data_IF_628218688812
#
_entry.id   IF_628218688812
#
_cell.length_a   1.000
_cell.length_b   1.000
_cell.length_c   1.000
_cell.angle_alpha   90.00
_cell.angle_beta   90.00
_cell.angle_gamma   90.00
#
_symmetry.space_group_name_H-M   'P 1'
#
loop_
_entity.id
_entity.type
_entity.pdbx_description
1 polymer ?
#
# COMPACT_ATOMS: atom_id res chain seq x y z
N UNK A 1 43.01 -11.39 -65.76
CA UNK A 1 43.72 -11.00 -64.27
C UNK A 1 43.45 -9.86 -63.13
N UNK A 2 43.17 -8.99 -64.07
CA UNK A 2 43.86 -7.65 -62.94
C UNK A 2 41.89 -7.10 -62.79
N UNK A 3 41.42 -7.28 -63.73
CA UNK A 3 40.03 -6.66 -63.12
C UNK A 3 39.46 -7.67 -61.96
N UNK A 4 39.81 -8.63 -61.64
CA UNK A 4 39.08 -9.87 -60.29
C UNK A 4 39.45 -9.27 -58.64
N UNK A 5 40.99 -8.62 -59.10
CA UNK A 5 41.84 -7.91 -57.75
C UNK A 5 41.61 -6.38 -57.53
N UNK A 6 40.61 -5.34 -58.66
CA UNK A 6 40.06 -4.44 -58.48
C UNK A 6 38.79 -4.43 -57.93
N UNK A 7 37.72 -5.81 -58.24
CA UNK A 7 36.75 -5.85 -57.63
C UNK A 7 36.61 -6.01 -56.27
N UNK A 8 37.98 -6.92 -55.52
CA UNK A 8 37.66 -7.11 -54.01
C UNK A 8 38.41 -6.02 -53.31
N UNK A 9 39.34 -5.29 -53.75
CA UNK A 9 39.49 -3.80 -53.63
C UNK A 9 38.45 -3.17 -53.49
N UNK A 10 37.51 -3.22 -53.94
CA UNK A 10 36.56 -2.14 -53.94
C UNK A 10 35.26 -2.92 -52.76
N UNK A 11 35.20 -3.77 -52.80
CA UNK A 11 34.61 -4.43 -51.87
C UNK A 11 34.77 -4.41 -50.52
N UNK A 12 36.25 -4.23 -50.41
CA UNK A 12 36.93 -3.95 -49.01
C UNK A 12 37.20 -2.77 -48.82
N UNK A 13 37.02 -1.40 -49.42
CA UNK A 13 36.92 0.03 -49.17
C UNK A 13 35.55 0.49 -49.03
N UNK A 14 34.54 -0.62 -49.55
CA UNK A 14 33.00 -0.13 -49.25
C UNK A 14 32.53 -0.16 -47.78
N UNK A 15 33.21 -1.45 -46.90
CA UNK A 15 32.89 -1.32 -45.79
C UNK A 15 33.66 -1.00 -44.41
N UNK A 16 34.38 -0.24 -44.97
CA UNK A 16 34.56 1.06 -44.06
C UNK A 16 34.34 2.83 -44.01
N UNK A 17 33.07 2.53 -43.45
CA UNK A 17 32.97 3.82 -43.00
C UNK A 17 31.20 3.37 -42.39
N UNK A 18 30.81 2.36 -41.53
CA UNK A 18 29.39 2.44 -41.48
C UNK A 18 29.92 3.60 -39.60
N UNK A 19 29.97 5.10 -39.20
CA UNK A 19 29.98 5.90 -38.55
C UNK A 19 29.42 4.96 -37.40
N UNK A 20 30.23 4.18 -36.27
CA UNK A 20 29.99 3.76 -35.15
C UNK A 20 28.86 4.79 -34.26
N UNK A 21 27.95 5.03 -34.45
CA UNK A 21 26.67 5.84 -33.69
C UNK A 21 26.31 4.89 -32.32
N UNK A 22 27.37 5.07 -31.72
CA UNK A 22 27.49 4.56 -30.29
C UNK A 22 26.12 5.96 -29.67
N UNK A 23 25.04 5.90 -30.34
CA UNK A 23 24.27 7.00 -29.84
C UNK A 23 24.34 6.66 -28.58
N UNK A 24 24.13 7.57 -27.67
CA UNK A 24 23.94 7.65 -26.48
C UNK A 24 23.02 6.89 -25.86
N UNK A 25 23.27 5.70 -25.14
CA UNK A 25 21.85 4.77 -25.13
C UNK A 25 20.75 5.54 -24.41
N UNK A 26 20.39 6.20 -24.90
CA UNK A 26 18.93 6.45 -23.93
C UNK A 26 18.57 5.54 -22.94
N UNK A 27 17.97 6.11 -22.02
CA UNK A 27 17.02 5.19 -20.97
C UNK A 27 16.43 4.57 -21.51
N UNK A 28 16.21 3.25 -21.50
CA UNK A 28 15.02 2.51 -21.88
C UNK A 28 13.89 2.54 -20.96
N UNK A 29 12.27 2.21 -21.33
CA UNK A 29 11.56 2.23 -20.12
C UNK A 29 11.69 1.13 -19.16
N UNK A 30 12.38 0.25 -19.50
CA UNK A 30 12.65 -1.10 -18.47
C UNK A 30 14.14 -0.46 -17.59
N UNK A 31 14.85 0.34 -18.05
CA UNK A 31 15.74 0.56 -16.96
C UNK A 31 14.98 2.14 -16.09
N UNK A 32 14.50 2.50 -16.84
CA UNK A 32 13.23 3.46 -15.94
C UNK A 32 12.53 2.86 -14.86
N UNK A 33 11.53 2.20 -15.42
CA UNK A 33 10.86 1.12 -14.75
C UNK A 33 11.56 -0.05 -13.53
N UNK A 34 12.38 0.28 -13.85
CA UNK A 34 13.45 -0.70 -12.04
C UNK A 34 14.00 0.20 -11.34
N UNK A 35 14.31 1.66 -12.02
CA UNK A 35 14.57 2.69 -10.69
C UNK A 35 13.55 3.10 -10.16
N UNK A 36 12.54 2.97 -10.93
CA UNK A 36 11.09 3.46 -10.32
C UNK A 36 10.85 2.21 -9.19
N UNK A 37 10.79 0.98 -9.65
CA UNK A 37 10.78 -0.07 -8.23
C UNK A 37 11.15 -0.24 -7.31
N UNK A 38 12.94 0.79 -7.86
CA UNK A 38 13.55 0.41 -6.37
C UNK A 38 13.36 1.97 -5.13
N UNK A 39 13.16 2.86 -6.16
CA UNK A 39 12.42 4.09 -5.13
C UNK A 39 10.88 4.17 -4.69
N UNK A 40 10.42 3.41 -4.98
CA UNK A 40 8.99 3.26 -4.70
C UNK A 40 8.81 1.90 -4.23
N UNK A 41 9.45 0.78 -3.79
CA UNK A 41 9.56 -0.42 -3.48
C UNK A 41 8.34 -0.23 -2.39
N UNK A 42 8.43 0.33 -1.21
CA UNK A 42 7.75 0.27 0.22
C UNK A 42 6.63 1.74 0.07
N UNK A 43 6.33 2.50 -0.93
CA UNK A 43 5.71 2.72 -1.44
C UNK A 43 4.38 2.91 -2.28
N UNK A 44 4.61 1.87 -3.10
CA UNK A 44 3.60 1.37 -4.29
C UNK A 44 3.96 -0.28 -4.06
N UNK A 45 2.41 -1.18 -4.25
CA UNK A 45 2.35 -2.37 -4.12
C UNK A 45 0.98 -2.83 -5.05
N UNK A 46 0.83 -3.53 -5.75
CA UNK A 46 0.11 -4.09 -6.80
C UNK A 46 -0.53 -5.74 -5.88
N UNK A 47 -1.69 -5.45 -5.82
CA UNK A 47 -2.10 -6.37 -5.19
C UNK A 47 -2.81 -7.40 -6.00
N UNK A 48 -2.39 -8.62 -6.02
CA UNK A 48 -2.63 -9.68 -7.44
C UNK A 48 -4.42 -10.33 -7.03
N UNK A 49 -4.75 -10.41 -5.67
CA UNK A 49 -5.67 -11.15 -5.83
C UNK A 49 -7.04 -9.93 -5.35
N UNK A 50 -7.45 -8.63 -5.15
CA UNK A 50 -8.14 -7.36 -5.29
C UNK A 50 -7.84 -6.96 -6.69
N UNK A 51 -6.55 -7.15 -7.51
CA UNK A 51 -6.23 -6.87 -9.06
C UNK A 51 -6.76 -5.33 -8.54
N UNK A 52 -5.59 -4.45 -7.73
CA UNK A 52 -5.60 -3.11 -7.40
C UNK A 52 -4.29 -2.89 -6.73
N UNK A 53 -4.02 -1.19 -7.18
CA UNK A 53 -2.96 -0.95 -6.75
C UNK A 53 -3.07 -0.13 -5.25
N UNK A 54 -2.35 0.20 -4.48
CA UNK A 54 -2.01 0.28 -3.31
C UNK A 54 -0.85 1.21 -3.17
N UNK A 55 -0.97 2.70 -2.40
CA UNK A 55 -0.20 3.26 -2.45
C UNK A 55 -0.10 3.70 -0.47
N UNK A 56 1.18 3.70 0.11
CA UNK A 56 1.21 3.74 1.10
C UNK A 56 1.35 5.15 1.80
N UNK A 57 0.68 5.48 2.91
CA UNK A 57 0.95 6.79 3.62
C UNK A 57 0.04 7.95 2.18
N UNK A 58 -0.88 7.44 1.06
CA UNK A 58 -1.21 8.32 0.58
C UNK A 58 -2.51 9.12 0.98
N UNK A 59 -3.62 8.80 2.03
CA UNK A 59 -4.66 9.07 2.39
C UNK A 59 -4.38 9.94 4.08
N UNK A 60 -3.41 8.73 4.60
CA UNK A 60 -3.39 8.37 5.94
C UNK A 60 -2.20 7.64 6.51
N UNK A 61 -1.59 8.10 7.34
CA UNK A 61 -0.17 7.85 8.13
C UNK A 61 -0.13 6.40 8.75
N UNK A 62 0.93 5.68 7.95
CA UNK A 62 0.68 4.19 7.92
C UNK A 62 0.34 3.35 7.53
N UNK A 63 -0.88 3.57 6.45
CA UNK A 63 -2.43 2.64 5.77
C UNK A 63 -1.56 2.74 4.24
N UNK A 64 -1.89 1.62 4.00
CA UNK A 64 -1.77 1.69 2.00
C UNK A 64 -3.47 2.25 2.15
N UNK A 65 -3.70 2.73 0.65
CA UNK A 65 -4.79 3.36 0.30
C UNK A 65 -4.86 2.83 -0.96
N UNK A 66 -6.27 2.07 -1.81
CA UNK A 66 -6.30 1.99 -2.79
C UNK A 66 -6.04 3.02 -3.83
N UNK A 67 -5.50 2.70 -5.25
CA UNK A 67 -4.96 3.95 -6.06
C UNK A 67 -5.68 3.41 -7.28
N UNK A 68 -6.20 4.46 -8.18
CA UNK A 68 -6.36 4.27 -9.53
C UNK A 68 -4.79 3.67 -10.90
N UNK A 69 -4.97 3.46 -11.81
CA UNK A 69 -4.18 3.13 -12.53
C UNK A 69 -3.62 3.98 -13.63
N UNK A 70 -4.46 5.12 -13.38
CA UNK A 70 -4.31 6.83 -13.99
C UNK A 70 -3.51 7.44 -12.87
N UNK A 71 -3.79 7.26 -11.28
CA UNK A 71 -3.12 7.78 -10.38
C UNK A 71 -1.79 7.52 -10.99
N UNK A 72 -1.30 6.11 -10.64
CA UNK A 72 -0.07 5.74 -10.83
C UNK A 72 0.71 5.75 -12.03
N UNK A 73 0.04 5.78 -13.15
CA UNK A 73 0.39 6.80 -14.06
C UNK A 73 0.67 8.38 -14.04
N UNK A 74 0.12 8.93 -13.32
CA UNK A 74 0.76 10.09 -12.90
C UNK A 74 2.03 10.55 -12.23
N UNK A 75 2.35 9.45 -11.18
CA UNK A 75 3.75 9.35 -10.78
C UNK A 75 4.52 8.95 -11.68
N UNK A 76 4.70 7.99 -12.62
CA UNK A 76 5.17 6.98 -13.91
C UNK A 76 5.54 8.71 -14.58
N UNK A 77 4.36 9.35 -15.43
CA UNK A 77 5.08 10.87 -16.09
C UNK A 77 5.63 11.19 -15.20
N UNK A 78 5.53 11.71 -14.31
CA UNK A 78 6.20 13.04 -13.38
C UNK A 78 8.12 12.29 -13.06
N UNK A 79 7.49 10.73 -13.26
CA UNK A 79 9.25 9.97 -13.36
C UNK A 79 10.01 10.46 -14.76
N UNK A 80 9.24 10.23 -15.53
CA UNK A 80 9.60 9.97 -16.90
C UNK A 80 9.89 11.70 -17.44
N UNK A 81 9.37 12.96 -17.05
CA UNK A 81 9.61 14.13 -17.40
C UNK A 81 10.89 14.60 -16.37
N UNK A 82 10.49 14.16 -14.85
CA UNK A 82 11.99 14.89 -13.86
C UNK A 82 13.43 14.39 -14.72
N UNK A 83 13.51 13.51 -15.55
CA UNK A 83 14.41 12.71 -15.69
C UNK A 83 14.84 12.90 -17.46
N UNK A 84 13.53 13.03 -18.54
CA UNK A 84 13.95 12.69 -20.06
C UNK A 84 12.99 14.38 -20.53
N UNK A 85 12.41 15.16 -19.75
CA UNK A 85 11.74 16.25 -20.10
C UNK A 85 10.33 15.38 -21.02
N UNK A 86 9.72 15.90 -22.04
CA UNK A 86 8.97 15.56 -22.86
C UNK A 86 9.57 14.54 -23.95
N UNK A 87 10.68 14.03 -24.21
CA UNK A 87 10.93 12.87 -24.91
C UNK A 87 11.09 11.78 -24.84
N UNK A 88 9.90 10.88 -24.82
CA UNK A 88 9.18 10.13 -24.65
C UNK A 88 7.90 9.91 -25.12
N UNK A 89 7.58 8.37 -25.34
CA UNK A 89 6.20 7.98 -26.06
C UNK A 89 5.18 7.68 -25.22
N UNK A 90 4.12 7.98 -24.73
CA UNK A 90 2.91 7.39 -24.10
C UNK A 90 2.80 6.42 -23.75
N UNK A 91 3.42 5.44 -25.21
CA UNK A 91 3.43 3.53 -24.96
C UNK A 91 4.75 3.12 -23.78
N UNK A 92 5.23 3.74 -22.99
CA UNK A 92 6.53 4.01 -22.39
C UNK A 92 6.29 3.67 -21.24
N UNK A 93 5.21 4.73 -20.87
CA UNK A 93 4.33 4.62 -19.85
C UNK A 93 3.89 3.53 -19.24
N UNK A 94 2.81 3.01 -20.73
CA UNK A 94 1.82 2.06 -20.60
C UNK A 94 2.62 0.58 -20.06
N UNK A 95 4.17 0.59 -20.57
CA UNK A 95 4.98 -0.41 -20.65
C UNK A 95 5.48 -0.51 -19.07
N UNK A 96 5.61 0.77 -18.65
CA UNK A 96 6.42 0.77 -17.13
C UNK A 96 5.39 0.45 -16.24
N UNK A 97 4.18 0.85 -16.57
CA UNK A 97 3.01 0.50 -15.49
C UNK A 97 3.27 -1.14 -15.66
N UNK A 98 2.95 -1.66 -16.31
CA UNK A 98 2.90 -3.33 -16.57
C UNK A 98 3.80 -3.74 -15.97
N UNK A 99 5.06 -3.65 -16.19
CA UNK A 99 6.59 -3.82 -16.02
C UNK A 99 6.61 -3.72 -14.06
N UNK A 100 5.98 -2.76 -13.35
CA UNK A 100 5.59 -2.21 -12.00
C UNK A 100 4.57 -3.09 -11.26
N UNK A 101 3.65 -3.86 -11.95
CA UNK A 101 2.66 -4.53 -11.89
C UNK A 101 3.27 -5.86 -11.21
N UNK A 102 4.20 -6.56 -12.17
CA UNK A 102 5.35 -7.32 -12.19
C UNK A 102 6.06 -7.49 -10.81
N UNK A 103 6.71 -6.20 -10.91
CA UNK A 103 7.65 -6.36 -9.88
C UNK A 103 7.73 -5.63 -8.52
N UNK A 104 6.52 -5.34 -8.31
CA UNK A 104 5.80 -4.87 -7.42
C UNK A 104 4.39 -5.52 -6.49
N UNK A 105 4.18 -6.54 -7.24
CA UNK A 105 2.97 -7.52 -6.93
C UNK A 105 3.26 -8.12 -5.59
N UNK A 106 2.06 -8.38 -4.94
CA UNK A 106 2.01 -9.01 -3.11
C UNK A 106 0.99 -10.04 -3.78
N UNK A 107 1.18 -10.72 -4.12
CA UNK A 107 0.36 -12.50 -4.03
C UNK A 107 -0.76 -12.53 -3.19
N UNK A 108 -0.37 -12.08 -1.87
CA UNK A 108 -1.36 -12.34 -0.90
C UNK A 108 -1.54 -11.37 0.22
N UNK A 109 -2.36 -10.34 0.06
CA UNK A 109 -2.38 -8.96 1.16
C UNK A 109 -2.49 -9.29 2.48
N UNK A 110 -1.50 -9.87 3.20
CA UNK A 110 -1.65 -10.21 5.01
C UNK A 110 -0.98 -9.35 5.84
N UNK A 111 -1.95 -9.27 6.68
CA UNK A 111 -1.73 -8.24 7.82
C UNK A 111 -1.60 -8.74 8.86
N UNK A 112 -0.08 -8.68 9.78
CA UNK A 112 -0.29 -8.97 11.03
C UNK A 112 -1.67 -9.01 11.97
N UNK A 113 -1.95 -10.13 12.51
CA UNK A 113 -3.14 -10.15 13.83
C UNK A 113 -2.29 -9.49 15.00
N UNK A 114 -1.85 -9.73 15.47
CA UNK A 114 -1.52 -9.18 16.97
C UNK A 114 -1.05 -7.56 16.71
N UNK A 115 -1.22 -7.18 15.46
CA UNK A 115 -0.90 -5.65 15.78
C UNK A 115 -1.74 -4.74 15.94
N UNK A 116 -2.31 -3.94 16.08
CA UNK A 116 -3.48 -2.85 16.25
C UNK A 116 -3.00 -1.48 15.86
N UNK A 117 -3.14 -0.90 14.08
CA UNK A 117 -2.67 0.03 14.13
C UNK A 117 -3.45 1.62 14.72
N UNK A 118 -2.41 2.64 14.93
CA UNK A 118 -3.60 4.08 15.29
C UNK A 118 -3.08 5.02 14.81
N UNK A 119 -2.91 6.03 14.77
CA UNK A 119 -2.48 7.19 14.01
C UNK A 119 -1.09 7.52 14.22
N UNK A 120 -0.58 7.51 15.43
CA UNK A 120 0.67 7.73 15.75
C UNK A 120 1.27 6.68 15.89
N UNK A 121 1.00 5.34 15.61
CA UNK A 121 1.94 4.13 15.26
C UNK A 121 1.07 2.50 15.78
N UNK A 122 2.21 1.36 16.18
CA UNK A 122 1.55 0.37 15.62
C UNK A 122 1.43 -0.05 17.33
N UNK A 123 0.40 -0.64 18.10
CA UNK A 123 0.74 -1.63 19.45
C UNK A 123 0.20 -2.97 19.09
N UNK A 124 1.74 -3.55 19.64
CA UNK A 124 1.80 -5.33 19.44
C UNK A 124 0.58 -5.89 20.98
N UNK A 125 -0.29 -6.33 20.55
CA UNK A 125 -1.27 -6.71 21.64
C UNK A 125 -1.09 -7.54 22.72
N UNK A 126 -0.15 -8.40 22.07
CA UNK A 126 0.56 -9.90 22.91
C UNK A 126 1.65 -9.09 24.17
N UNK A 127 2.43 -7.47 23.89
CA UNK A 127 3.71 -7.73 24.33
C UNK A 127 3.61 -6.38 25.17
N UNK A 128 2.36 -5.47 24.17
CA UNK A 128 2.18 -4.12 25.01
C UNK A 128 2.91 -2.77 24.46
N UNK A 129 4.20 -3.88 23.53
CA UNK A 129 5.13 -2.23 22.65
C UNK A 129 4.12 -1.74 21.89
N UNK A 130 5.00 -0.53 21.75
CA UNK A 130 4.31 0.63 21.01
C UNK A 130 5.34 0.87 19.89
N UNK A 131 5.51 0.59 18.64
CA UNK A 131 6.24 1.05 17.17
C UNK A 131 5.49 1.82 16.59
N UNK A 132 6.54 2.28 15.75
CA UNK A 132 6.78 3.21 14.50
C UNK A 132 5.70 1.95 13.65
N UNK A 133 5.30 2.94 12.41
CA UNK A 133 4.70 2.20 11.30
C UNK A 133 5.55 1.96 10.17
N UNK A 134 4.93 0.28 9.77
CA UNK A 134 5.95 0.20 8.37
C UNK A 134 5.21 -0.20 7.61
N UNK A 135 5.95 0.03 6.03
CA UNK A 135 4.80 -0.21 5.07
C UNK A 135 4.75 -2.00 4.35
N UNK A 136 5.67 -2.99 5.46
CA UNK A 136 5.76 -3.81 5.67
C UNK A 136 4.45 -4.67 6.35
N UNK A 137 3.61 -4.43 7.15
CA UNK A 137 2.58 -4.30 8.26
C UNK A 137 1.55 -4.45 6.97
N UNK A 138 1.03 -3.72 6.20
CA UNK A 138 0.06 -3.58 5.17
C UNK A 138 -1.11 -3.69 5.93
N UNK A 139 -1.13 -2.56 6.78
CA UNK A 139 -2.45 -2.32 7.14
C UNK A 139 -3.37 -0.64 6.04
N UNK A 140 -4.24 -1.55 5.81
CA UNK A 140 -5.67 -0.85 5.06
C UNK A 140 -6.51 0.31 6.23
N UNK A 141 -5.95 0.15 7.32
CA UNK A 141 -6.76 0.79 8.12
C UNK A 141 -5.78 1.28 9.26
N UNK A 142 -6.29 2.18 10.20
CA UNK A 142 -5.96 2.83 11.48
C UNK A 142 -7.41 2.81 12.43
N UNK A 143 -7.06 3.00 13.92
CA UNK A 143 -7.85 3.70 14.73
C UNK A 143 -7.98 4.81 14.39
N UNK A 144 -8.70 6.03 14.35
CA UNK A 144 -8.80 6.92 14.24
C UNK A 144 -8.54 7.82 15.39
N UNK A 145 -7.65 7.59 16.21
CA UNK A 145 -6.94 7.92 17.46
C UNK A 145 -5.75 7.60 17.58
N UNK A 146 -4.55 8.54 18.13
CA UNK A 146 -3.14 8.13 19.22
C UNK A 146 -3.53 7.24 20.09
N UNK A 147 -2.62 6.32 20.14
CA UNK A 147 -2.02 5.55 21.67
C UNK A 147 -1.72 6.17 22.81
N UNK A 148 -2.50 6.11 23.37
CA UNK A 148 -1.97 7.08 24.59
C UNK A 148 -1.42 5.42 25.70
N UNK A 149 -0.53 5.34 26.30
CA UNK A 149 -0.41 4.15 27.55
C UNK A 149 -0.67 4.67 28.81
N UNK A 150 -0.65 6.48 28.92
CA UNK A 150 -1.08 6.58 30.23
C UNK A 150 -2.58 6.84 30.04
N UNK A 151 -3.40 6.63 29.51
CA UNK A 151 -5.12 6.54 29.35
C UNK A 151 -5.39 5.74 30.37
N UNK A 152 -5.81 6.72 31.39
CA UNK A 152 -6.57 5.39 32.21
C UNK A 152 -8.11 5.88 32.39
N UNK A 153 -8.33 7.01 32.09
CA UNK A 153 -10.19 7.35 32.21
C UNK A 153 -10.86 7.09 30.96
N UNK A 154 -11.67 5.88 31.09
CA UNK A 154 -12.90 6.08 30.15
C UNK A 154 -13.92 6.10 30.68
N UNK A 155 -14.02 7.13 31.64
CA UNK A 155 -15.50 7.32 32.47
C UNK A 155 -16.41 7.93 31.91
N UNK A 156 -16.59 8.23 30.56
CA UNK A 156 -17.70 8.60 29.67
C UNK A 156 -17.72 7.35 28.41
N UNK A 157 -17.08 6.94 27.91
CA UNK A 157 -17.85 5.54 28.27
C UNK A 157 -17.89 4.52 28.87
N UNK A 158 -17.70 4.15 29.87
CA UNK A 158 -17.77 3.22 31.10
C UNK A 158 -19.27 3.80 31.17
N UNK A 159 -19.75 5.17 32.04
CA UNK A 159 -21.12 5.40 32.11
C UNK A 159 -22.10 5.45 31.02
N UNK A 160 -21.69 5.77 29.62
CA UNK A 160 -22.78 5.06 28.20
C UNK A 160 -22.89 3.56 28.80
N UNK A 161 -21.64 2.86 28.80
CA UNK A 161 -21.90 1.41 28.91
C UNK A 161 -22.51 0.52 30.26
N UNK A 162 -22.30 1.27 31.22
CA UNK A 162 -23.39 0.52 32.53
C UNK A 162 -24.85 1.40 32.01
N UNK A 163 -24.76 2.30 31.58
CA UNK A 163 -26.54 2.67 31.05
C UNK A 163 -26.99 1.69 29.97
N UNK A 164 -25.90 1.25 29.26
CA UNK A 164 -26.65 0.51 27.96
C UNK A 164 -27.06 -0.92 28.48
N UNK A 165 -26.20 -1.52 29.66
CA UNK A 165 -26.34 -2.91 30.05
C UNK A 165 -27.48 -2.68 30.96
N UNK A 166 -27.49 -1.43 31.72
CA UNK A 166 -28.96 -1.34 32.68
C UNK A 166 -27.65 -1.49 33.93
N UNK A 167 -26.88 -1.41 34.44
CA UNK A 167 -26.11 -1.48 35.63
C UNK A 167 -25.33 -3.08 35.62
N UNK A 168 -26.11 -4.16 34.96
CA UNK A 168 -25.21 -4.95 34.71
C UNK A 168 -23.91 -5.48 34.40
N UNK A 169 -22.90 -5.37 35.57
CA UNK A 169 -21.66 -6.03 35.50
C UNK A 169 -21.44 -7.17 34.42
N UNK A 170 -22.19 -7.95 34.71
CA UNK A 170 -22.35 -9.48 34.06
C UNK A 170 -22.22 -9.12 32.22
N UNK A 171 -22.96 -8.01 32.12
CA UNK A 171 -23.31 -7.95 30.57
C UNK A 171 -22.31 -6.92 30.09
N UNK A 172 -21.83 -5.73 31.05
CA UNK A 172 -20.53 -4.98 30.71
C UNK A 172 -19.58 -6.18 30.69
N UNK A 173 -19.19 -6.93 31.04
CA UNK A 173 -18.07 -8.16 31.15
C UNK A 173 -18.05 -8.31 29.85
N UNK A 174 -19.09 -8.72 29.28
CA UNK A 174 -19.21 -9.56 28.09
C UNK A 174 -19.21 -9.04 27.01
N UNK A 175 -19.74 -7.52 27.39
CA UNK A 175 -19.47 -6.23 25.77
C UNK A 175 -18.25 -5.93 25.65
N UNK A 176 -17.27 -6.08 27.12
CA UNK A 176 -16.32 -5.91 26.72
C UNK A 176 -15.62 -7.02 26.00
N UNK A 177 -15.37 -8.05 26.76
CA UNK A 177 -14.99 -9.39 25.83
C UNK A 177 -15.37 -9.05 24.83
N UNK A 178 -16.22 -8.64 23.96
CA UNK A 178 -16.80 -8.39 22.51
C UNK A 178 -15.86 -7.80 21.68
N UNK A 179 -15.85 -6.60 22.25
CA UNK A 179 -15.46 -5.29 22.22
C UNK A 179 -13.74 -5.71 21.90
N UNK A 180 -13.18 -6.22 22.70
CA UNK A 180 -11.72 -6.79 22.56
C UNK A 180 -11.43 -8.15 21.24
N UNK A 181 -12.72 -9.10 21.54
CA UNK A 181 -12.23 -9.56 20.40
C UNK A 181 -12.59 -9.27 18.81
N UNK A 182 -13.18 -7.96 18.91
CA UNK A 182 -13.86 -7.39 17.57
C UNK A 182 -11.86 -6.51 17.36
N UNK A 183 -12.08 -5.96 18.25
CA UNK A 183 -10.21 -4.89 18.21
C UNK A 183 -9.32 -6.31 18.11
N UNK A 184 -9.01 -7.36 18.49
CA UNK A 184 -7.96 -8.56 18.13
C UNK A 184 -8.36 -9.20 16.95
N UNK A 185 -9.46 -8.92 15.96
CA UNK A 185 -9.94 -9.25 14.93
C UNK A 185 -10.05 -11.24 15.21
N UNK A 186 -10.86 -11.61 16.13
CA UNK A 186 -10.90 -12.71 16.23
C UNK A 186 -12.34 -13.10 15.57
N UNK A 187 -12.39 -13.22 14.40
CA UNK A 187 -13.23 -13.28 13.65
C UNK A 187 -13.76 -14.78 13.55
N UNK A 188 -12.53 -16.09 14.24
CA UNK A 188 -13.06 -17.57 14.42
C UNK A 188 -14.30 -17.33 15.56
N UNK A 189 -14.51 -16.67 16.55
CA UNK A 189 -15.48 -16.93 17.34
C UNK A 189 -16.40 -17.00 16.90
N UNK A 190 -16.79 -16.93 15.46
CA UNK A 190 -18.46 -16.50 14.92
C UNK A 190 -19.43 -15.73 15.97
N UNK A 191 -19.17 -15.23 16.56
CA UNK A 191 -20.05 -14.80 17.49
C UNK A 191 -20.59 -13.19 16.70
N UNK A 192 -21.37 -12.92 16.69
CA UNK A 192 -23.14 -11.31 16.60
C UNK A 192 -23.44 -10.83 17.57
N UNK A 193 -23.29 -9.55 17.83
CA UNK A 193 -23.57 -8.58 19.21
C UNK A 193 -24.81 -8.16 18.88
N UNK A 194 -25.99 -8.84 19.63
CA UNK A 194 -27.42 -8.48 18.84
C UNK A 194 -28.12 -7.60 20.08
N UNK A 195 -28.60 -6.16 19.78
CA UNK A 195 -28.66 -5.37 20.89
C UNK A 195 -30.46 -4.80 20.54
N UNK A 196 -31.02 -5.54 21.72
CA UNK A 196 -32.35 -5.34 22.04
C UNK A 196 -32.67 -4.14 23.15
N UNK A 197 -33.73 -3.07 23.13
CA UNK A 197 -34.10 -1.94 23.84
C UNK A 197 -35.24 -1.30 22.95
N UNK A 198 -36.09 -0.17 23.81
CA UNK A 198 -36.82 0.19 23.34
C UNK A 198 -36.03 1.88 22.99
N UNK A 199 -36.28 2.29 21.99
CA UNK A 199 -36.35 3.75 20.78
C UNK A 199 -35.83 4.27 21.76
N UNK A 200 -34.81 5.34 21.16
CA UNK A 200 -33.98 6.68 22.52
C UNK A 200 -33.00 5.87 23.10
N UNK A 201 -32.63 4.68 23.37
CA UNK A 201 -31.11 4.03 23.85
C UNK A 201 -29.77 4.13 23.43
N UNK A 202 -29.97 5.32 22.45
CA UNK A 202 -27.95 5.35 21.73
C UNK A 202 -27.85 4.10 20.68
N UNK A 203 -28.43 3.44 20.41
CA UNK A 203 -27.95 2.05 19.69
C UNK A 203 -27.77 2.07 18.36
N UNK A 204 -27.83 3.46 17.90
CA UNK A 204 -27.48 3.83 16.45
C UNK A 204 -26.52 4.96 17.03
N UNK A 205 -26.11 5.55 17.55
CA UNK A 205 -25.43 7.03 18.03
C UNK A 205 -24.46 6.32 18.59
N UNK A 206 -24.07 4.69 18.90
CA UNK A 206 -22.87 3.83 19.60
C UNK A 206 -21.95 3.37 18.87
N UNK A 207 -22.11 3.20 17.67
CA UNK A 207 -21.52 2.93 16.43
C UNK A 207 -20.80 3.46 15.47
N UNK A 208 -20.75 5.11 15.52
CA UNK A 208 -20.66 6.59 14.52
C UNK A 208 -19.01 7.57 15.72
#
# INVERSE_FOLDING_TARGET
MQQFAERQQQEFHSNRQQPNKQAQRGQTPTEIAAEIVENYREKLAWNDEAGLWYRYEAEFPGVWSSESDTAIGTVVVAEFESRMGLDYKASWVEQCIKILKWKLIVKKWEQPKDLLPFLNGVLNTQTGNFSAHAPGYRFTWSLPRNHNPLAANWNTIEAWMDEAVGGSAKIKNILLCWLNACLKRRSDLQRFLHLTGAGGTAKVHSFD
#
